data_IF_671971150168
#
_entry.id   IF_671971150168
#
_cell.length_a   1.000
_cell.length_b   1.000
_cell.length_c   1.000
_cell.angle_alpha   90.00
_cell.angle_beta   90.00
_cell.angle_gamma   90.00
#
_symmetry.space_group_name_H-M   'P 1'
#
loop_
_entity.id
_entity.type
_entity.pdbx_description
1 polymer ?
#
# COMPACT_ATOMS: atom_id res chain seq x y z
N UNK A 1 24.64 -5.37 8.21
CA UNK A 1 23.79 -6.80 8.38
C UNK A 1 22.71 -7.00 7.56
N UNK A 2 22.46 -7.48 6.32
CA UNK A 2 23.10 -8.45 5.48
C UNK A 2 22.37 -9.03 4.82
N UNK A 3 22.71 -9.02 3.28
CA UNK A 3 22.08 -9.24 2.17
C UNK A 3 21.36 -10.94 2.30
N UNK A 4 20.12 -10.98 2.26
CA UNK A 4 19.42 -12.24 1.91
C UNK A 4 18.13 -12.18 2.11
N UNK A 5 17.11 -11.04 1.81
CA UNK A 5 15.89 -11.32 1.34
C UNK A 5 15.14 -11.61 0.05
N UNK A 6 14.80 -12.98 0.28
CA UNK A 6 14.19 -13.51 -0.84
C UNK A 6 15.32 -14.20 -2.00
N UNK A 7 15.42 -15.18 -1.30
CA UNK A 7 16.16 -16.14 -2.60
C UNK A 7 15.15 -16.70 -3.85
N UNK A 8 13.91 -16.66 -3.82
CA UNK A 8 13.24 -17.30 -4.75
C UNK A 8 12.27 -16.26 -5.52
N UNK A 9 12.74 -14.60 -4.98
CA UNK A 9 11.96 -13.81 -6.13
C UNK A 9 10.83 -13.81 -5.74
N UNK A 10 10.29 -14.29 -4.71
CA UNK A 10 8.83 -14.44 -4.02
C UNK A 10 8.33 -13.81 -2.95
N UNK A 11 7.83 -12.75 -2.86
CA UNK A 11 7.66 -12.13 -1.58
C UNK A 11 5.94 -12.63 -0.98
N UNK A 12 6.06 -13.37 0.14
CA UNK A 12 4.76 -14.08 1.43
C UNK A 12 4.32 -12.67 1.47
N UNK A 13 2.77 -13.19 1.99
CA UNK A 13 1.81 -11.61 2.67
C UNK A 13 2.57 -11.92 3.99
N UNK A 14 3.01 -12.19 4.72
CA UNK A 14 3.75 -12.03 6.32
C UNK A 14 5.26 -10.91 5.54
N UNK A 15 6.18 -11.19 4.90
CA UNK A 15 7.07 -10.13 4.29
C UNK A 15 6.23 -9.24 3.91
N UNK A 16 5.71 -9.15 2.88
CA UNK A 16 4.66 -7.63 2.16
C UNK A 16 4.15 -6.78 3.49
N UNK A 17 3.44 -7.67 4.55
CA UNK A 17 2.86 -7.18 6.10
C UNK A 17 4.33 -6.46 6.75
N UNK A 18 5.34 -7.19 7.07
CA UNK A 18 6.47 -6.82 7.77
C UNK A 18 7.25 -5.73 7.05
N UNK A 19 7.06 -5.81 5.33
CA UNK A 19 7.74 -4.18 4.70
C UNK A 19 7.17 -3.32 5.13
N UNK A 20 5.71 -3.41 4.92
CA UNK A 20 4.82 -2.16 5.15
C UNK A 20 4.60 -1.49 6.76
N UNK A 21 4.73 -2.57 7.68
CA UNK A 21 5.15 -2.45 9.01
C UNK A 21 6.00 -0.97 9.25
N UNK A 22 7.32 -1.58 8.80
CA UNK A 22 8.61 -0.97 8.68
C UNK A 22 8.71 0.36 7.99
N UNK A 23 7.32 0.65 7.05
CA UNK A 23 7.36 2.02 6.80
C UNK A 23 6.25 2.91 7.27
N UNK A 24 5.48 2.06 7.78
CA UNK A 24 4.12 3.16 8.45
C UNK A 24 3.94 2.00 10.37
N UNK A 25 4.61 2.40 10.72
CA UNK A 25 5.07 1.73 12.45
C UNK A 25 4.04 1.94 13.21
N UNK A 26 3.35 2.96 12.93
CA UNK A 26 1.96 3.36 13.86
C UNK A 26 0.01 2.71 13.43
N UNK A 27 0.30 1.91 12.62
CA UNK A 27 -1.43 1.64 11.40
C UNK A 27 -1.26 0.08 12.04
N UNK A 28 -2.60 -0.28 12.72
CA UNK A 28 -2.84 -1.59 12.34
C UNK A 28 -3.37 -1.88 10.69
N UNK A 29 -2.36 -1.79 9.35
CA UNK A 29 -2.75 -1.73 8.24
C UNK A 29 -2.80 -3.60 8.18
N UNK A 30 -3.02 -4.46 9.05
CA UNK A 30 -2.82 -6.31 8.25
C UNK A 30 -4.38 -5.94 7.47
N UNK A 31 -5.63 -5.19 7.41
CA UNK A 31 -6.96 -5.46 6.85
C UNK A 31 -6.27 -4.78 5.54
N UNK A 32 -5.64 -3.46 5.52
CA UNK A 32 -5.27 -2.87 3.93
C UNK A 32 -3.95 -3.62 2.98
N UNK A 33 -3.11 -4.32 3.98
CA UNK A 33 -2.19 -5.03 3.36
C UNK A 33 -2.70 -5.83 2.90
N UNK A 34 -3.71 -6.88 3.54
CA UNK A 34 -4.29 -7.55 2.79
C UNK A 34 -5.20 -7.70 1.30
N UNK A 35 -5.73 -6.97 1.05
CA UNK A 35 -6.72 -5.96 0.24
C UNK A 35 -5.41 -6.02 -0.69
N UNK A 36 -3.86 -5.22 -0.37
CA UNK A 36 -2.73 -4.54 -1.75
C UNK A 36 -2.37 -5.78 -2.50
N UNK A 37 -1.92 -6.93 -0.96
CA UNK A 37 -1.56 -8.00 -1.64
C UNK A 37 -2.06 -8.49 -2.39
N UNK A 38 -3.56 -9.32 -2.57
CA UNK A 38 -4.41 -9.64 -3.40
C UNK A 38 -4.30 -9.05 -4.61
N UNK A 39 -4.31 -7.47 -5.05
CA UNK A 39 -4.36 -7.22 -5.84
C UNK A 39 -2.69 -7.17 -6.74
N UNK A 40 -1.83 -7.62 -6.42
CA UNK A 40 -0.80 -7.88 -7.09
C UNK A 40 -0.45 -9.14 -7.03
N UNK A 41 -1.08 -10.01 -6.24
CA UNK A 41 -1.22 -11.89 -6.60
C UNK A 41 -2.57 -12.04 -7.48
N UNK A 42 -1.72 -11.50 -9.30
CA UNK A 42 -2.79 -11.96 -9.92
C UNK A 42 -3.64 -13.28 -9.86
N UNK A 43 -2.35 -13.96 -9.68
CA UNK A 43 -2.45 -15.05 -10.40
C UNK A 43 -3.11 -16.47 -9.01
N UNK A 44 -3.33 -16.07 -7.48
CA UNK A 44 -3.50 -16.32 -6.73
C UNK A 44 -2.94 -17.54 -6.35
N UNK A 45 -1.55 -17.29 -6.60
CA UNK A 45 -0.48 -17.89 -6.08
C UNK A 45 -0.14 -18.12 -4.57
N UNK A 46 -0.58 -17.21 -3.59
CA UNK A 46 -0.58 -16.45 -2.72
C UNK A 46 0.74 -16.16 -2.45
N UNK A 47 2.19 -15.76 -3.19
CA UNK A 47 2.78 -14.93 -3.21
C UNK A 47 3.07 -13.95 -4.43
N UNK A 48 3.48 -12.91 -4.17
CA UNK A 48 4.11 -12.19 -5.67
C UNK A 48 5.33 -12.11 -6.25
N UNK A 49 5.21 -12.46 -7.03
CA UNK A 49 6.71 -12.61 -8.06
C UNK A 49 6.84 -11.51 -8.39
N UNK A 50 8.50 -11.32 -9.23
CA UNK A 50 8.64 -9.86 -9.44
C UNK A 50 8.53 -9.39 -10.59
N UNK A 51 7.34 -9.93 -11.30
CA UNK A 51 6.32 -9.73 -12.35
C UNK A 51 5.66 -8.77 -12.24
N UNK A 52 5.08 -9.88 -11.12
CA UNK A 52 3.32 -8.80 -10.38
C UNK A 52 3.99 -7.79 -9.79
N UNK A 53 4.70 -7.40 -8.95
CA UNK A 53 5.28 -6.62 -8.56
C UNK A 53 5.39 -5.44 -8.97
N UNK A 54 5.97 -5.84 -10.70
CA UNK A 54 6.72 -4.57 -11.28
C UNK A 54 5.39 -4.44 -12.16
N UNK A 55 3.87 -5.25 -12.12
CA UNK A 55 3.59 -4.96 -13.11
C UNK A 55 2.43 -3.92 -12.07
N UNK A 56 2.27 -3.86 -10.92
CA UNK A 56 1.40 -3.38 -9.89
C UNK A 56 2.17 -1.96 -9.76
N UNK A 57 3.64 -1.71 -9.93
CA UNK A 57 4.28 -0.51 -9.68
C UNK A 57 3.88 0.63 -11.15
N UNK A 58 3.93 -0.40 -12.08
CA UNK A 58 3.56 0.28 -13.55
C UNK A 58 2.47 0.67 -13.44
N UNK A 59 1.56 -0.01 -13.21
CA UNK A 59 -0.03 0.64 -12.92
C UNK A 59 -0.17 1.50 -12.37
N UNK A 60 -0.10 1.47 -11.28
CA UNK A 60 0.17 2.47 -10.17
C UNK A 60 1.09 3.80 -10.72
N UNK A 61 1.87 3.78 -10.92
CA UNK A 61 2.96 5.00 -11.18
C UNK A 61 2.35 5.48 -12.44
N UNK A 62 2.41 4.78 -13.81
CA UNK A 62 2.39 5.74 -15.19
C UNK A 62 1.12 4.88 -16.02
N UNK A 63 0.20 4.23 -15.40
CA UNK A 63 -0.95 3.54 -15.91
C UNK A 63 -2.08 4.70 -16.41
N UNK A 64 -2.82 4.35 -17.27
CA UNK A 64 -3.94 5.64 -17.67
C UNK A 64 -4.82 5.52 -16.84
N UNK A 65 -5.46 6.38 -17.04
CA UNK A 65 -6.95 6.87 -15.77
C UNK A 65 -7.77 5.32 -15.32
N UNK A 66 -7.95 4.97 -17.22
CA UNK A 66 -8.88 3.52 -17.09
C UNK A 66 -8.13 2.60 -16.20
N UNK A 67 -6.95 2.24 -16.66
CA UNK A 67 -6.00 0.90 -16.12
C UNK A 67 -6.21 1.22 -14.58
N UNK A 68 -5.93 2.43 -13.81
CA UNK A 68 -6.04 2.93 -12.58
C UNK A 68 -7.13 2.21 -12.06
N UNK A 69 -8.73 3.06 -12.59
CA UNK A 69 -9.81 3.11 -12.13
C UNK A 69 -10.38 1.12 -12.30
N UNK A 70 -9.65 0.34 -12.83
CA UNK A 70 -9.86 -1.15 -13.09
C UNK A 70 -9.44 -1.92 -11.92
N UNK A 71 -7.82 -1.30 -11.81
CA UNK A 71 -7.43 -1.75 -10.97
C UNK A 71 -7.67 -0.89 -9.11
N UNK A 72 -8.15 0.05 -9.00
CA UNK A 72 -9.06 0.06 -7.94
C UNK A 72 -10.20 -0.73 -7.80
N UNK A 73 -11.02 -1.10 -8.86
CA UNK A 73 -12.13 -1.44 -8.64
C UNK A 73 -11.99 -2.92 -8.08
N UNK A 74 -11.06 -4.19 -8.65
CA UNK A 74 -10.07 -5.05 -8.12
C UNK A 74 -9.79 -5.22 -6.55
N UNK A 75 -9.64 -3.95 -6.53
CA UNK A 75 -8.79 -3.89 -5.14
C UNK A 75 -10.45 -4.04 -4.03
N UNK A 76 -11.10 -3.53 -4.61
CA UNK A 76 -12.31 -3.24 -3.85
C UNK A 76 -13.58 -4.63 -3.87
N UNK A 77 -13.52 -5.02 -5.14
CA UNK A 77 -14.15 -6.54 -5.50
C UNK A 77 -13.46 -7.29 -4.77
N UNK A 78 -13.85 -7.94 -3.30
CA UNK A 78 -13.46 -8.77 -2.21
C UNK A 78 -13.48 -10.28 -3.05
N UNK A 79 -14.35 -10.59 -3.61
CA UNK A 79 -15.46 -12.06 -3.91
C UNK A 79 -14.99 -11.82 -5.38
N UNK A 80 -14.01 -10.87 -6.13
CA UNK A 80 -13.89 -11.00 -7.58
C UNK A 80 -15.17 -11.36 -8.18
N UNK A 81 -16.74 -10.72 -7.93
CA UNK A 81 -17.65 -11.64 -9.03
C UNK A 81 -18.41 -10.09 -9.76
N UNK A 82 -17.11 -9.02 -9.92
CA UNK A 82 -16.89 -8.22 -11.16
C UNK A 82 -18.53 -7.15 -10.56
N UNK A 83 -18.30 -6.98 -9.66
CA UNK A 83 -19.62 -6.17 -8.97
C UNK A 83 -19.01 -5.68 -7.59
N UNK A 84 -19.44 -4.75 -7.26
CA UNK A 84 -19.28 -4.00 -5.34
C UNK A 84 -20.39 -3.98 -4.82
N UNK A 85 -20.63 -4.95 -3.99
CA UNK A 85 -21.92 -4.86 -2.71
C UNK A 85 -21.43 -3.95 -2.00
N UNK A 86 -23.07 -3.58 -1.12
CA UNK A 86 -22.99 -2.26 -0.28
C UNK A 86 -22.31 -2.78 1.11
N UNK A 87 -21.57 -4.27 1.22
CA UNK A 87 -20.32 -4.17 2.47
C UNK A 87 -19.07 -4.36 1.93
N UNK A 88 -19.17 -4.69 0.39
CA UNK A 88 -17.46 -3.86 -0.22
C UNK A 88 -17.02 -2.58 -0.35
N UNK A 89 -18.67 -1.93 -0.41
CA UNK A 89 -18.98 -0.18 -0.52
C UNK A 89 -18.29 -0.02 0.91
N UNK A 90 -18.85 -0.40 1.86
CA UNK A 90 -18.86 0.09 3.12
C UNK A 90 -16.87 -0.34 3.79
N UNK A 91 -16.55 -1.02 2.96
CA UNK A 91 -15.05 -1.48 3.29
C UNK A 91 -14.39 -0.40 2.77
N UNK A 92 -15.03 -0.26 1.42
CA UNK A 92 -14.18 0.97 0.58
C UNK A 92 -13.92 2.36 1.41
N UNK A 93 -15.31 2.38 2.00
CA UNK A 93 -15.21 3.84 2.60
C UNK A 93 -14.17 3.75 4.03
N UNK A 94 -14.76 2.43 4.85
CA UNK A 94 -13.43 2.89 6.27
C UNK A 94 -11.66 2.88 5.72
N UNK A 95 -11.57 1.82 4.67
CA UNK A 95 -10.44 2.23 3.94
C UNK A 95 -9.81 3.12 3.48
N UNK A 96 -10.50 3.39 2.38
CA UNK A 96 -10.54 4.44 1.91
C UNK A 96 -10.30 6.00 2.39
N UNK A 97 -10.97 6.04 3.58
CA UNK A 97 -10.52 7.18 3.95
C UNK A 97 -9.71 7.92 5.16
N UNK A 98 -9.33 6.49 5.89
CA UNK A 98 -8.77 5.99 6.13
C UNK A 98 -6.96 6.19 5.68
N UNK A 99 -6.52 5.84 4.36
CA UNK A 99 -5.75 5.84 3.68
C UNK A 99 -5.58 7.90 2.95
N UNK A 100 -7.13 8.19 2.68
CA UNK A 100 -7.02 10.09 2.11
C UNK A 100 -6.21 10.31 3.46
N UNK A 101 -6.44 10.40 4.59
CA UNK A 101 -6.60 10.88 5.99
C UNK A 101 -5.52 10.90 5.85
N UNK A 102 -4.98 9.40 6.07
CA UNK A 102 -3.26 9.59 6.03
C UNK A 102 -2.24 9.80 5.07
N UNK A 103 -2.22 9.43 3.60
CA UNK A 103 -1.90 10.52 2.70
C UNK A 103 -2.06 12.12 2.81
N UNK A 104 -3.11 12.73 3.31
CA UNK A 104 -3.10 14.16 3.31
C UNK A 104 -2.32 14.48 4.71
N UNK A 105 -2.05 13.35 5.78
CA UNK A 105 -1.33 13.97 6.88
C UNK A 105 -0.31 13.72 6.49
N UNK A 106 0.66 12.65 6.03
CA UNK A 106 2.01 12.87 5.73
C UNK A 106 2.15 13.25 4.49
N UNK A 107 0.74 14.00 3.33
CA UNK A 107 1.68 15.14 2.70
C UNK A 107 2.07 16.27 3.64
N UNK A 108 1.13 16.46 4.43
CA UNK A 108 1.27 17.56 5.15
C UNK A 108 2.31 17.32 6.41
N UNK A 109 2.62 16.53 6.75
CA UNK A 109 3.74 16.19 7.68
C UNK A 109 5.20 16.51 7.06
N UNK A 110 5.24 15.45 5.99
CA UNK A 110 6.49 15.93 4.78
C UNK A 110 6.27 16.84 3.90
N UNK A 111 5.18 17.95 3.90
CA UNK A 111 5.48 18.76 3.17
C UNK A 111 5.42 20.24 3.80
N UNK A 112 4.89 20.12 4.52
CA UNK A 112 4.42 21.42 5.60
C UNK A 112 5.89 21.69 6.44
N UNK A 113 6.08 20.46 7.32
CA UNK A 113 7.23 20.42 8.54
C UNK A 113 8.41 20.82 7.64
N UNK A 114 8.63 20.12 6.64
CA UNK A 114 10.19 20.48 5.73
C UNK A 114 10.09 21.45 5.18
N UNK A 115 8.94 22.37 4.58
CA UNK A 115 9.11 23.70 4.26
C UNK A 115 8.97 25.14 5.57
N UNK A 116 8.53 24.68 6.47
CA UNK A 116 7.76 25.75 7.49
C UNK A 116 8.74 25.93 8.40
N UNK A 117 9.70 24.42 8.80
CA UNK A 117 10.04 24.49 9.91
C UNK A 117 11.36 23.52 9.84
N UNK A 118 12.16 23.81 8.88
CA UNK A 118 13.45 22.69 8.59
C UNK A 118 14.39 22.53 9.48
N UNK A 119 14.88 23.53 10.35
CA UNK A 119 15.61 23.87 11.48
C UNK A 119 14.95 23.05 12.65
N UNK A 120 13.88 22.61 12.68
CA UNK A 120 13.50 21.80 14.13
C UNK A 120 13.64 20.57 14.19
N UNK A 121 13.52 20.00 13.17
CA UNK A 121 14.84 18.69 12.83
C UNK A 121 15.84 18.09 13.34
N UNK A 122 16.21 19.28 13.69
CA UNK A 122 17.75 18.93 13.82
C UNK A 122 18.03 19.05 15.93
N UNK A 123 16.73 19.31 16.34
CA UNK A 123 16.91 19.61 17.82
C UNK A 123 16.43 18.35 18.58
N UNK A 124 15.53 17.56 17.97
CA UNK A 124 14.63 16.08 18.26
C UNK A 124 16.07 15.06 18.21
N UNK A 125 17.09 15.10 16.60
CA UNK A 125 18.20 14.04 16.91
C UNK A 125 18.75 14.23 17.68
N UNK A 126 19.36 14.89 18.60
CA UNK A 126 20.65 15.22 19.57
C UNK A 126 19.65 15.23 20.99
N UNK A 127 18.68 14.71 21.34
CA UNK A 127 17.83 14.10 22.93
C UNK A 127 18.14 13.32 23.38
#
# INVERSE_FOLDING_TARGET
MGKQDCPKGHLTKEQFIKVYKDFFPSGSAEGFCEHVFRTFDTDNSGFIDFKEFLLAINVTSSGTPEQKLEWAFRMYDIDGNGTIDEKEMIKIIEVGFYIMIRAFIMFFDFFVIHKEYPDKLEAWGRG
#
